data_IF_518104079069
#
_entry.id   IF_518104079069
#
_cell.length_a   1.000
_cell.length_b   1.000
_cell.length_c   1.000
_cell.angle_alpha   90.00
_cell.angle_beta   90.00
_cell.angle_gamma   90.00
#
_symmetry.space_group_name_H-M   'P 1'
#
loop_
_entity.id
_entity.type
_entity.pdbx_description
1 polymer ?
#
# COMPACT_ATOMS: atom_id res chain seq x y z
N UNK A 1 7.47 -12.03 -11.18
CA UNK A 1 8.52 -10.39 -10.47
C UNK A 1 6.93 -9.34 -10.59
N UNK A 2 6.40 -9.00 -11.08
CA UNK A 2 5.28 -8.18 -10.85
C UNK A 2 4.37 -8.51 -9.29
N UNK A 3 4.38 -9.31 -8.73
CA UNK A 3 3.53 -9.80 -7.44
C UNK A 3 4.39 -8.88 -6.34
N UNK A 4 5.94 -9.25 -6.64
CA UNK A 4 6.91 -8.43 -5.39
C UNK A 4 7.12 -7.13 -5.81
N UNK A 5 7.07 -6.67 -7.32
CA UNK A 5 6.58 -4.82 -7.45
C UNK A 5 5.76 -4.55 -6.98
N UNK A 6 4.35 -4.92 -6.76
CA UNK A 6 3.52 -4.55 -5.78
C UNK A 6 3.76 -3.98 -4.44
N UNK A 7 3.44 -2.96 -4.24
CA UNK A 7 4.04 -2.07 -2.75
C UNK A 7 5.35 -2.55 -2.29
N UNK A 8 5.91 -2.26 -3.20
CA UNK A 8 7.82 -2.33 -3.31
C UNK A 8 8.08 -3.52 -1.96
N UNK A 9 7.33 -4.76 -2.11
CA UNK A 9 7.42 -5.57 -1.06
C UNK A 9 9.13 -6.35 -1.31
N UNK A 10 9.70 -6.46 -2.40
CA UNK A 10 10.53 -7.04 -2.89
C UNK A 10 11.90 -6.12 -1.94
N UNK A 11 11.80 -4.78 -1.34
CA UNK A 11 12.42 -3.78 -0.48
C UNK A 11 13.01 -4.85 0.89
N UNK A 12 12.34 -5.26 1.19
CA UNK A 12 12.56 -6.52 2.65
C UNK A 12 13.64 -7.14 2.52
N UNK A 13 13.91 -7.73 1.05
CA UNK A 13 14.94 -8.78 0.68
C UNK A 13 16.41 -7.79 0.61
N UNK A 14 16.32 -6.51 0.02
CA UNK A 14 17.69 -6.17 -0.19
C UNK A 14 18.19 -4.92 1.05
N UNK A 15 17.41 -5.47 2.45
CA UNK A 15 18.16 -4.72 3.66
C UNK A 15 18.43 -5.49 4.49
N UNK A 16 19.55 -5.19 4.80
CA UNK A 16 20.54 -6.62 5.96
C UNK A 16 19.62 -6.45 6.82
N UNK A 17 18.75 -5.22 7.56
CA UNK A 17 17.61 -5.15 8.42
C UNK A 17 16.59 -6.18 8.44
N UNK A 18 16.34 -6.31 6.77
CA UNK A 18 14.37 -6.84 7.11
C UNK A 18 14.68 -8.13 6.28
N UNK A 19 15.97 -8.64 5.31
CA UNK A 19 16.06 -9.79 4.32
C UNK A 19 15.69 -10.73 5.31
N UNK A 20 15.99 -11.07 6.68
CA UNK A 20 16.11 -12.31 7.16
C UNK A 20 14.23 -12.93 7.16
N UNK A 21 13.56 -11.43 8.29
CA UNK A 21 12.19 -11.74 8.78
C UNK A 21 11.32 -11.55 7.11
N UNK A 22 11.87 -10.99 5.74
CA UNK A 22 11.12 -10.85 5.10
C UNK A 22 11.07 -12.28 3.85
N UNK A 23 12.09 -13.21 4.06
CA UNK A 23 12.64 -14.42 3.29
C UNK A 23 11.79 -15.39 4.24
N UNK A 24 12.00 -15.43 5.45
CA UNK A 24 10.59 -16.03 6.08
C UNK A 24 9.32 -16.00 6.19
N UNK A 25 8.80 -15.42 5.86
CA UNK A 25 7.42 -14.65 5.45
C UNK A 25 7.05 -15.25 4.53
N UNK A 26 8.13 -15.09 3.26
CA UNK A 26 7.66 -15.72 1.90
C UNK A 26 7.79 -17.08 2.33
N UNK A 27 8.94 -17.75 2.88
CA UNK A 27 8.79 -19.14 2.95
C UNK A 27 7.75 -19.77 3.91
N UNK A 28 7.33 -19.31 4.52
CA UNK A 28 5.44 -19.76 5.34
C UNK A 28 4.45 -19.59 5.01
N UNK A 29 4.55 -18.38 3.93
CA UNK A 29 3.69 -18.80 2.85
C UNK A 29 3.55 -19.42 1.69
N UNK A 30 4.74 -20.34 1.71
CA UNK A 30 4.85 -21.32 0.14
C UNK A 30 5.20 -20.56 -0.18
N UNK A 31 6.10 -19.48 -0.63
CA UNK A 31 6.57 -18.98 -2.40
C UNK A 31 8.05 -18.73 -1.71
N UNK A 32 8.56 -19.68 -1.82
CA UNK A 32 10.08 -20.35 -1.80
C UNK A 32 10.35 -19.35 -2.99
N UNK A 33 9.85 -20.05 -4.66
CA UNK A 33 10.57 -19.79 -5.35
C UNK A 33 10.17 -18.26 -6.09
N UNK A 34 9.38 -17.02 -5.34
CA UNK A 34 10.01 -15.93 -4.95
C UNK A 34 11.17 -15.45 -4.32
N UNK A 35 11.57 -16.00 -3.39
CA UNK A 35 13.09 -15.59 -2.57
C UNK A 35 13.94 -16.13 -3.72
N UNK A 36 14.22 -17.66 -4.35
CA UNK A 36 15.04 -17.31 -5.25
C UNK A 36 14.99 -16.64 -6.51
N UNK A 37 13.76 -15.88 -7.38
CA UNK A 37 13.87 -15.12 -8.13
C UNK A 37 14.10 -14.00 -7.24
N UNK A 38 14.11 -13.63 -5.98
CA UNK A 38 14.92 -12.20 -5.65
C UNK A 38 16.37 -12.28 -5.48
N UNK A 39 17.19 -13.33 -5.04
CA UNK A 39 18.06 -14.09 -5.12
C UNK A 39 18.89 -13.40 -6.71
N UNK A 40 18.45 -13.68 -7.57
CA UNK A 40 18.99 -13.65 -9.29
C UNK A 40 18.23 -12.17 -9.85
N UNK A 41 17.76 -11.20 -8.75
CA UNK A 41 17.35 -10.41 -9.68
C UNK A 41 17.82 -9.17 -8.67
N UNK A 42 17.78 -7.59 -9.28
CA UNK A 42 18.41 -6.85 -8.13
C UNK A 42 17.25 -5.85 -8.04
N UNK A 43 17.39 -4.72 -6.75
CA UNK A 43 16.46 -3.68 -6.85
C UNK A 43 15.85 -2.74 -7.76
N UNK A 44 16.86 -2.67 -9.00
CA UNK A 44 16.42 -1.79 -9.97
C UNK A 44 15.42 -2.38 -11.00
N UNK A 45 15.36 -4.12 -10.91
CA UNK A 45 14.56 -4.70 -11.95
C UNK A 45 13.27 -4.79 -11.59
N UNK A 46 13.28 -4.59 -10.43
CA UNK A 46 11.68 -4.22 -9.76
C UNK A 46 10.99 -2.80 -9.62
N UNK A 47 12.31 -1.87 -9.94
CA UNK A 47 12.06 0.08 -9.61
C UNK A 47 11.31 -0.03 -11.18
N UNK A 48 12.19 -0.73 -12.00
CA UNK A 48 11.77 -0.18 -13.64
C UNK A 48 10.44 -1.35 -13.97
N UNK A 49 10.08 -1.90 -13.32
CA UNK A 49 8.78 -2.57 -13.18
C UNK A 49 7.51 -1.89 -12.89
N UNK A 50 7.69 -1.14 -11.50
CA UNK A 50 7.04 0.06 -11.34
C UNK A 50 6.62 0.84 -11.80
N UNK A 51 7.76 1.18 -12.45
CA UNK A 51 7.81 2.83 -13.67
C UNK A 51 6.96 1.95 -14.37
N UNK A 52 7.49 1.16 -15.24
CA UNK A 52 6.72 0.61 -16.65
C UNK A 52 5.44 0.07 -16.34
N UNK A 53 4.79 -0.01 -15.55
CA UNK A 53 3.30 -0.42 -15.15
C UNK A 53 2.51 0.97 -14.56
N UNK A 54 3.39 1.59 -13.84
CA UNK A 54 2.90 2.98 -13.11
C UNK A 54 2.11 2.20 -11.77
N UNK A 55 2.80 1.07 -11.09
CA UNK A 55 2.45 0.62 -9.74
C UNK A 55 1.79 1.23 -8.71
N UNK A 56 2.56 2.55 -8.36
CA UNK A 56 2.91 3.51 -7.72
C UNK A 56 2.09 4.63 -7.69
N UNK A 57 0.70 4.80 -8.71
CA UNK A 57 -0.03 5.52 -9.23
C UNK A 57 -1.43 5.25 -7.88
N UNK A 58 -1.71 6.27 -7.67
CA UNK A 58 -3.01 6.13 -6.96
C UNK A 58 -4.16 5.83 -7.93
N UNK A 59 -5.01 5.12 -7.17
CA UNK A 59 -6.33 5.11 -7.26
C UNK A 59 -7.26 6.35 -7.06
N UNK A 60 -8.29 7.22 -7.27
CA UNK A 60 -8.71 7.89 -7.02
C UNK A 60 -10.06 7.92 -7.29
N UNK A 61 -11.17 8.84 -7.12
CA UNK A 61 -12.51 9.16 -7.32
C UNK A 61 -12.80 10.58 -8.35
N UNK A 62 -12.93 10.21 -9.38
CA UNK A 62 -13.36 11.27 -10.03
C UNK A 62 -14.40 12.17 -9.38
N UNK A 63 -14.90 13.38 -10.49
CA UNK A 63 -16.31 14.46 -10.32
C UNK A 63 -17.10 14.27 -10.30
N UNK A 64 -16.97 12.50 -11.12
CA UNK A 64 -18.43 12.39 -11.49
C UNK A 64 -18.96 11.00 -10.31
N UNK A 65 -17.71 10.72 -9.52
CA UNK A 65 -18.14 9.42 -8.46
C UNK A 65 -17.91 7.97 -8.98
N UNK A 66 -16.71 8.16 -10.10
CA UNK A 66 -16.15 6.50 -10.59
C UNK A 66 -14.76 6.46 -10.06
N UNK A 67 -14.27 5.27 -9.78
CA UNK A 67 -12.66 5.09 -9.69
C UNK A 67 -11.91 5.28 -11.27
N UNK A 68 -10.45 6.44 -10.74
CA UNK A 68 -9.93 6.25 -12.15
C UNK A 68 -8.05 5.93 -11.57
N UNK A 69 -7.24 5.57 -12.39
CA UNK A 69 -6.24 5.58 -12.05
C UNK A 69 -5.50 5.08 -13.26
N UNK A 70 -4.14 5.81 -13.20
CA UNK A 70 -3.03 5.80 -14.60
C UNK A 70 -2.00 4.36 -13.92
N UNK A 71 -2.55 3.34 -13.04
CA UNK A 71 -1.99 2.37 -13.64
C UNK A 71 -2.36 1.49 -14.71
N UNK A 72 -1.09 0.87 -15.53
CA UNK A 72 -1.22 0.19 -16.23
C UNK A 72 -2.43 -1.20 -16.47
N UNK A 73 -3.56 -0.85 -16.29
CA UNK A 73 -4.40 -2.08 -15.85
C UNK A 73 -4.44 -3.55 -16.81
N UNK A 74 -4.76 -2.87 -17.96
CA UNK A 74 -4.86 -3.62 -18.99
C UNK A 74 -3.74 -4.31 -19.56
N UNK A 75 -2.58 -3.64 -19.63
CA UNK A 75 -1.20 -4.45 -19.68
C UNK A 75 -1.15 -5.39 -18.69
N UNK A 76 -1.39 -5.17 -16.88
CA UNK A 76 -0.86 -6.22 -15.81
C UNK A 76 -2.38 -7.26 -15.93
N UNK A 77 -3.23 -7.11 -16.91
CA UNK A 77 -4.19 -8.46 -17.18
C UNK A 77 -3.23 -9.64 -17.49
N UNK A 78 -2.42 -9.64 -18.51
CA UNK A 78 -1.46 -10.65 -19.04
C UNK A 78 -1.19 -11.79 -18.21
N UNK A 79 -0.87 -10.64 -17.11
CA UNK A 79 -0.40 -11.85 -16.06
C UNK A 79 -0.94 -12.64 -15.16
N UNK A 80 -2.29 -11.96 -15.21
CA UNK A 80 -3.44 -12.90 -14.11
C UNK A 80 -4.26 -13.39 -14.59
N UNK A 81 -4.43 -14.68 -14.34
CA UNK A 81 -6.10 -15.69 -14.90
C UNK A 81 -7.19 -15.14 -14.21
N UNK A 82 -7.48 -13.63 -13.30
CA UNK A 82 -8.26 -13.01 -12.86
C UNK A 82 -8.83 -12.00 -13.36
N UNK A 83 -9.68 -11.11 -13.34
CA UNK A 83 -9.99 -9.57 -13.61
C UNK A 83 -9.23 -8.85 -12.76
N UNK A 84 -8.26 -7.98 -13.07
CA UNK A 84 -7.37 -6.89 -13.10
C UNK A 84 -8.43 -5.52 -13.54
N UNK A 85 -9.28 -5.08 -12.99
CA UNK A 85 -10.45 -3.84 -13.19
C UNK A 85 -10.73 -3.09 -11.87
N UNK A 86 -11.08 -1.66 -12.25
CA UNK A 86 -11.46 -1.24 -11.40
C UNK A 86 -13.16 -1.17 -11.54
N UNK A 87 -13.96 -1.12 -10.71
CA UNK A 87 -15.26 -1.32 -10.31
C UNK A 87 -16.09 -0.27 -11.39
N UNK A 88 -16.99 -0.66 -12.03
CA UNK A 88 -17.77 0.51 -12.53
C UNK A 88 -19.04 0.75 -12.47
N UNK A 89 -19.18 0.95 -11.07
CA UNK A 89 -19.85 1.67 -10.56
C UNK A 89 -20.09 3.18 -10.19
N UNK A 90 -20.61 3.95 -9.61
CA UNK A 90 -20.72 5.25 -9.45
C UNK A 90 -20.78 4.86 -7.82
N UNK A 91 -20.03 5.65 -7.04
CA UNK A 91 -19.77 6.00 -5.76
C UNK A 91 -20.66 7.14 -4.92
N UNK A 92 -21.38 6.92 -3.73
CA UNK A 92 -22.06 8.12 -3.23
C UNK A 92 -21.07 8.43 -1.96
N UNK A 93 -21.08 9.87 -1.72
CA UNK A 93 -20.58 9.97 -0.71
C UNK A 93 -21.71 9.79 0.98
N UNK A 94 -20.82 8.89 1.74
CA UNK A 94 -22.05 8.24 2.83
C UNK A 94 -21.13 9.43 3.98
N UNK A 95 -19.87 9.36 4.20
CA UNK A 95 -19.10 10.07 5.09
C UNK A 95 -17.88 11.00 5.02
N UNK A 96 -17.68 11.95 5.33
CA UNK A 96 -16.34 12.92 5.20
C UNK A 96 -15.31 12.63 6.62
N UNK A 97 -14.61 12.25 6.27
CA UNK A 97 -13.38 11.95 7.68
C UNK A 97 -12.01 13.30 7.54
N UNK A 98 -11.75 13.54 8.96
CA UNK A 98 -10.47 14.50 8.80
C UNK A 98 -9.28 13.91 9.26
N UNK A 99 -8.17 14.13 8.63
CA UNK A 99 -7.03 13.54 8.81
C UNK A 99 -6.03 14.37 9.77
N UNK A 100 -5.63 13.93 10.94
CA UNK A 100 -4.38 14.97 11.71
C UNK A 100 -3.41 14.41 12.25
N UNK A 101 -2.48 14.62 12.25
CA UNK A 101 -1.09 14.55 12.65
C UNK A 101 -0.71 15.45 13.94
N UNK A 102 -0.42 14.91 15.08
CA UNK A 102 -0.09 15.46 16.43
C UNK A 102 0.94 14.69 16.80
N UNK A 103 1.49 15.21 17.59
CA UNK A 103 2.33 14.63 18.82
C UNK A 103 1.46 13.85 20.58
N UNK A 104 2.14 12.74 20.79
CA UNK A 104 1.49 12.48 21.84
C UNK A 104 2.15 13.38 23.17
N UNK A 105 2.68 14.10 23.06
CA UNK A 105 2.79 15.29 24.06
C UNK A 105 1.57 16.42 24.46
N UNK A 106 1.33 16.65 22.67
CA UNK A 106 0.29 17.15 22.70
C UNK A 106 -1.25 16.73 23.09
N UNK A 107 -1.35 15.51 23.22
CA UNK A 107 -2.76 15.05 23.45
C UNK A 107 -2.14 13.67 24.17
N UNK A 108 -2.52 13.89 25.33
CA UNK A 108 -2.15 12.69 26.21
C UNK A 108 -3.13 11.48 26.41
N UNK A 109 -4.45 11.26 26.01
CA UNK A 109 -5.37 10.54 26.18
C UNK A 109 -6.29 10.49 24.46
N UNK A 110 -6.56 9.03 24.12
CA UNK A 110 -7.36 9.08 23.16
C UNK A 110 -8.53 10.38 23.54
N UNK A 111 -9.02 10.30 24.56
CA UNK A 111 -10.37 10.79 25.09
C UNK A 111 -10.53 12.03 25.01
N UNK A 112 -9.42 13.42 24.71
CA UNK A 112 -9.70 13.94 24.43
C UNK A 112 -9.65 14.59 23.12
N UNK A 113 -9.48 13.56 21.96
CA UNK A 113 -10.46 13.87 20.80
C UNK A 113 -11.62 13.50 20.69
N UNK A 114 -12.27 14.52 20.09
CA UNK A 114 -13.91 14.45 19.89
C UNK A 114 -14.19 13.69 18.48
N UNK A 115 -15.10 13.24 18.61
CA UNK A 115 -15.69 11.78 17.42
C UNK A 115 -14.33 11.27 16.73
N UNK A 116 -13.30 10.84 17.26
CA UNK A 116 -12.23 9.63 16.78
C UNK A 116 -12.98 8.93 16.21
N UNK A 117 -12.18 7.92 15.14
CA UNK A 117 -12.66 7.30 14.12
C UNK A 117 -11.75 6.57 14.55
N UNK A 118 -10.50 6.75 13.98
CA UNK A 118 -9.17 5.77 13.94
C UNK A 118 -8.01 6.90 14.84
N UNK A 119 -7.06 5.61 15.10
CA UNK A 119 -5.65 6.36 15.74
C UNK A 119 -4.60 5.18 15.22
N UNK A 120 -3.56 5.56 15.10
CA UNK A 120 -1.96 5.10 15.14
C UNK A 120 -1.17 6.08 15.96
N UNK A 121 0.04 4.79 16.18
CA UNK A 121 1.43 5.67 16.27
C UNK A 121 2.18 5.54 15.18
N UNK A 122 2.59 6.55 14.94
CA UNK A 122 3.28 6.15 13.28
C UNK A 122 4.59 6.76 13.67
N UNK A 123 5.32 7.35 14.32
CA UNK A 123 6.59 7.21 15.31
C UNK A 123 7.01 6.82 16.56
N UNK A 124 7.91 7.14 17.41
CA UNK A 124 7.98 6.98 18.69
C UNK A 124 7.46 8.29 19.37
N UNK A 125 6.90 8.90 18.92
CA UNK A 125 6.13 9.99 19.47
C UNK A 125 5.26 11.21 18.58
N UNK A 126 4.56 10.16 17.60
CA UNK A 126 4.17 11.04 16.61
C UNK A 126 2.68 9.99 16.69
N UNK A 127 1.85 10.51 16.31
CA UNK A 127 0.85 9.77 16.16
C UNK A 127 -0.14 11.42 15.05
N UNK A 128 -1.09 9.83 14.18
CA UNK A 128 -2.07 9.81 13.04
C UNK A 128 -3.42 9.64 13.66
N UNK A 129 -4.07 10.54 13.35
CA UNK A 129 -5.85 10.08 14.21
C UNK A 129 -6.81 10.91 12.65
N UNK A 130 -8.15 10.36 12.72
CA UNK A 130 -9.20 10.61 12.00
C UNK A 130 -10.64 10.82 12.93
N UNK A 131 -10.96 12.04 12.49
CA UNK A 131 -11.88 12.03 13.08
C UNK A 131 -13.43 12.11 12.12
N UNK A 132 -14.49 11.64 12.14
CA UNK A 132 -15.76 12.42 11.64
C UNK A 132 -15.93 13.69 11.85
N UNK A 133 -16.49 14.26 10.47
CA UNK A 133 -16.32 16.12 10.00
C UNK A 133 -18.02 16.09 10.41
#
# INVERSE_FOLDING_TARGET
MILLAIDSSFLGHYSDKFRKIHNTYLHLLGFDELIDLLNETTKADYLHIQEKYNLKSKIIMNDEGYLETDVALAELQEFFDFPIELPNKQFTLMAQFKTQDAYTYQIQSKDQIPNLISFALTGTRKMKYTTLC
#
